data_IF_753864213250
#
_entry.id   IF_753864213250
#
_cell.length_a   1.000
_cell.length_b   1.000
_cell.length_c   1.000
_cell.angle_alpha   90.00
_cell.angle_beta   90.00
_cell.angle_gamma   90.00
#
_symmetry.space_group_name_H-M   'P 1'
#
loop_
_entity.id
_entity.type
_entity.pdbx_description
1 polymer ?
#
# COMPACT_ATOMS: atom_id res chain seq x y z
N UNK A 1 37.03 -58.39 -36.34
CA UNK A 1 35.29 -57.80 -36.60
C UNK A 1 34.37 -58.53 -35.74
N UNK A 2 34.48 -59.38 -34.33
CA UNK A 2 33.48 -59.89 -33.92
C UNK A 2 33.86 -59.90 -32.02
N UNK A 3 35.22 -59.29 -32.00
CA UNK A 3 36.12 -59.26 -30.62
C UNK A 3 35.40 -57.69 -29.53
N UNK A 4 35.41 -56.81 -30.40
CA UNK A 4 35.11 -55.16 -29.98
C UNK A 4 33.43 -55.08 -29.47
N UNK A 5 32.39 -55.80 -30.33
CA UNK A 5 30.93 -55.84 -29.27
C UNK A 5 31.51 -56.15 -28.62
N UNK A 6 31.94 -57.39 -27.59
CA UNK A 6 31.33 -58.19 -26.49
C UNK A 6 31.95 -57.14 -25.44
N UNK A 7 33.45 -56.25 -25.25
CA UNK A 7 34.10 -55.53 -24.22
C UNK A 7 32.76 -54.46 -24.41
N UNK A 8 32.33 -53.48 -25.05
CA UNK A 8 31.22 -52.79 -25.10
C UNK A 8 30.01 -53.12 -24.17
N UNK A 9 29.60 -54.22 -24.25
CA UNK A 9 28.38 -54.87 -23.18
C UNK A 9 28.70 -55.28 -22.38
N UNK A 10 29.95 -55.64 -21.78
CA UNK A 10 30.05 -55.88 -20.37
C UNK A 10 30.56 -54.91 -19.34
N UNK A 11 31.00 -53.51 -20.08
CA UNK A 11 31.04 -52.23 -19.05
C UNK A 11 29.73 -51.38 -19.19
N UNK A 12 28.50 -51.60 -19.60
CA UNK A 12 27.78 -51.14 -19.20
C UNK A 12 26.69 -52.12 -18.29
N UNK A 13 26.65 -53.11 -18.14
CA UNK A 13 26.57 -54.15 -16.95
C UNK A 13 27.25 -53.64 -15.62
N UNK A 14 28.13 -53.26 -15.61
CA UNK A 14 28.98 -53.10 -14.45
C UNK A 14 28.63 -51.75 -13.74
N UNK A 15 28.17 -50.40 -14.48
CA UNK A 15 27.73 -49.26 -14.72
C UNK A 15 26.30 -49.11 -13.64
N UNK A 16 25.51 -49.98 -13.84
CA UNK A 16 24.26 -49.81 -13.68
C UNK A 16 24.38 -50.67 -11.84
N UNK A 17 25.16 -50.91 -11.49
CA UNK A 17 25.23 -51.54 -9.77
C UNK A 17 25.33 -50.10 -8.76
N UNK A 18 26.64 -49.26 -9.74
CA UNK A 18 27.38 -48.32 -8.55
C UNK A 18 25.78 -47.06 -8.60
N UNK A 19 25.08 -46.97 -9.99
CA UNK A 19 23.63 -45.25 -9.59
C UNK A 19 23.12 -45.93 -8.59
N UNK A 20 22.39 -47.25 -8.49
CA UNK A 20 21.45 -47.61 -7.69
C UNK A 20 21.85 -46.98 -5.84
N UNK A 21 23.08 -47.76 -5.65
CA UNK A 21 23.44 -47.01 -4.60
C UNK A 21 23.44 -45.49 -3.75
N UNK A 22 23.84 -44.72 -5.06
CA UNK A 22 23.49 -43.32 -5.07
C UNK A 22 22.04 -43.37 -5.06
N UNK A 23 21.00 -43.33 -4.75
CA UNK A 23 19.83 -43.56 -5.29
C UNK A 23 18.78 -43.87 -3.77
N UNK A 24 19.48 -45.01 -3.13
CA UNK A 24 19.02 -45.55 -1.94
C UNK A 24 19.60 -44.91 -0.52
N UNK A 25 20.67 -43.68 -0.81
CA UNK A 25 21.28 -43.01 0.48
C UNK A 25 20.80 -42.10 0.31
N UNK A 26 19.77 -41.48 -0.58
CA UNK A 26 19.58 -40.07 -0.90
C UNK A 26 17.76 -39.38 -0.25
N UNK A 27 17.31 -40.78 0.32
CA UNK A 27 15.67 -40.76 0.52
C UNK A 27 15.89 -40.95 1.94
N UNK A 28 16.69 -41.03 3.18
CA UNK A 28 16.88 -41.29 4.19
C UNK A 28 17.77 -40.28 5.20
N UNK A 29 18.24 -39.09 4.29
CA UNK A 29 18.32 -37.92 5.08
C UNK A 29 17.04 -37.17 5.08
N UNK A 30 16.30 -37.22 5.83
CA UNK A 30 15.15 -36.43 6.64
C UNK A 30 16.08 -35.15 7.02
N UNK A 31 16.50 -34.49 5.84
CA UNK A 31 17.21 -32.98 6.28
C UNK A 31 15.53 -32.15 6.69
N UNK A 32 15.73 -32.92 8.11
CA UNK A 32 15.20 -31.33 8.99
C UNK A 32 16.01 -30.30 9.36
N UNK A 33 16.38 -30.20 8.01
CA UNK A 33 16.76 -28.64 7.77
C UNK A 33 15.55 -28.17 7.70
N UNK A 34 14.94 -27.25 8.86
CA UNK A 34 14.17 -26.47 9.08
C UNK A 34 14.77 -24.93 8.36
N UNK A 35 14.11 -25.03 7.05
CA UNK A 35 14.47 -23.67 5.97
C UNK A 35 13.69 -22.99 7.19
N UNK A 36 14.14 -22.39 7.98
CA UNK A 36 13.71 -20.65 8.62
C UNK A 36 13.88 -19.81 7.50
N UNK A 37 13.20 -19.09 6.73
CA UNK A 37 12.94 -18.32 5.99
C UNK A 37 13.40 -17.71 7.05
N UNK A 38 14.65 -16.85 6.94
CA UNK A 38 15.06 -15.66 8.12
C UNK A 38 14.25 -14.56 7.21
N UNK A 39 13.08 -14.55 7.84
CA UNK A 39 12.51 -12.63 7.03
C UNK A 39 13.10 -12.11 8.13
N UNK A 40 14.49 -11.63 7.55
CA UNK A 40 14.96 -10.23 8.13
C UNK A 40 14.14 -8.70 8.05
N UNK A 41 14.38 -8.50 9.35
CA UNK A 41 13.00 -8.14 10.05
C UNK A 41 14.11 -6.73 9.91
N UNK A 42 13.22 -6.16 8.87
CA UNK A 42 14.00 -4.64 8.25
C UNK A 42 13.04 -4.16 9.23
N UNK A 43 13.30 -3.39 10.42
CA UNK A 43 12.74 -2.00 11.22
C UNK A 43 13.19 -0.83 10.50
N UNK A 44 11.92 -0.20 9.81
CA UNK A 44 11.78 0.93 9.44
C UNK A 44 11.88 2.30 10.70
N UNK A 45 12.62 2.98 10.56
CA UNK A 45 13.31 3.98 11.70
C UNK A 45 13.31 5.89 10.84
N UNK A 46 12.96 6.19 9.63
CA UNK A 46 13.06 6.88 8.63
C UNK A 46 13.22 7.18 7.67
N UNK A 47 12.67 8.42 7.26
CA UNK A 47 12.54 8.62 5.65
C UNK A 47 12.47 10.18 4.74
N UNK A 48 13.15 10.42 3.69
CA UNK A 48 12.95 11.66 3.61
C UNK A 48 11.28 12.31 3.06
N UNK A 49 10.58 11.05 2.85
CA UNK A 49 9.36 11.20 2.81
C UNK A 49 8.27 11.22 3.96
N UNK A 50 7.31 11.95 4.18
CA UNK A 50 6.11 12.10 5.22
C UNK A 50 5.95 10.19 5.72
N UNK A 51 5.52 10.31 6.63
CA UNK A 51 5.62 8.65 7.58
C UNK A 51 4.14 8.57 8.25
N UNK A 52 3.43 7.72 7.83
CA UNK A 52 2.30 7.55 8.07
C UNK A 52 1.81 6.31 9.26
N UNK A 53 1.66 6.55 10.24
CA UNK A 53 1.44 4.78 10.97
C UNK A 53 0.02 4.77 11.20
N UNK A 54 -0.47 3.69 11.12
CA UNK A 54 -2.09 3.64 10.98
C UNK A 54 -1.76 1.64 11.93
N UNK A 55 -2.51 1.97 13.24
CA UNK A 55 -2.67 1.05 13.89
C UNK A 55 -4.30 0.72 14.09
N UNK A 56 -5.41 -1.02 14.02
CA UNK A 56 -6.32 -1.34 13.53
C UNK A 56 -6.61 -2.16 15.20
N UNK A 57 -5.44 -1.86 16.23
CA UNK A 57 -5.73 -2.82 17.20
C UNK A 57 -5.83 -4.40 16.78
N UNK A 58 -5.19 -4.93 16.29
CA UNK A 58 -5.71 -6.14 15.82
C UNK A 58 -7.46 -6.27 15.14
N UNK A 59 -8.16 -5.23 14.93
CA UNK A 59 -9.60 -5.07 13.70
C UNK A 59 -8.63 -5.86 12.41
N UNK A 60 -9.53 -7.05 11.70
CA UNK A 60 -9.29 -6.91 10.54
C UNK A 60 -9.80 -6.08 9.45
N UNK A 61 -9.38 -4.99 8.55
CA UNK A 61 -9.80 -4.65 7.85
C UNK A 61 -10.57 -6.04 6.56
N UNK A 62 -11.80 -5.22 6.06
CA UNK A 62 -12.68 -6.26 5.11
C UNK A 62 -12.60 -5.26 4.20
N UNK A 63 -13.40 -5.87 3.12
CA UNK A 63 -13.68 -4.80 1.79
C UNK A 63 -14.95 -4.10 2.08
N UNK A 64 -14.94 -3.02 1.40
CA UNK A 64 -16.18 -2.35 1.74
C UNK A 64 -16.74 -2.31 3.10
N UNK A 65 -16.19 -2.64 4.33
CA UNK A 65 -16.39 -1.95 5.74
C UNK A 65 -15.53 -1.17 6.33
N UNK A 66 -15.97 -0.10 6.89
CA UNK A 66 -15.31 1.28 7.71
C UNK A 66 -14.99 0.59 8.78
N UNK A 67 -13.46 0.12 9.52
CA UNK A 67 -12.99 0.08 10.99
C UNK A 67 -12.29 1.41 11.82
N UNK A 68 -12.49 1.28 12.85
CA UNK A 68 -11.86 2.17 13.57
C UNK A 68 -10.37 1.94 13.47
N UNK A 69 -9.21 3.02 13.51
CA UNK A 69 -7.92 3.01 13.58
C UNK A 69 -7.46 4.05 14.10
N UNK A 70 -6.18 3.70 15.04
CA UNK A 70 -5.70 5.37 15.24
C UNK A 70 -4.17 6.00 13.83
N UNK A 71 -4.59 6.71 13.70
CA UNK A 71 -3.34 7.41 12.64
C UNK A 71 -2.17 8.11 13.47
N UNK A 72 -1.15 8.44 13.10
CA UNK A 72 -0.25 9.59 13.07
C UNK A 72 0.67 9.38 11.90
N UNK A 73 0.70 10.70 12.22
CA UNK A 73 1.70 11.46 10.80
C UNK A 73 3.00 12.77 11.24
N UNK A 74 3.73 11.77 10.82
CA UNK A 74 5.09 11.89 11.24
C UNK A 74 5.14 13.25 9.69
N UNK A 75 5.67 14.37 9.96
CA UNK A 75 5.67 15.20 8.69
C UNK A 75 6.70 16.65 8.70
N UNK A 76 7.70 16.66 8.41
CA UNK A 76 8.34 18.03 8.90
C UNK A 76 8.63 19.10 7.41
N UNK A 77 7.60 19.69 7.46
CA UNK A 77 7.16 20.76 6.91
C UNK A 77 8.51 21.67 6.02
N UNK A 78 9.42 22.05 6.71
CA UNK A 78 10.92 22.25 6.05
C UNK A 78 11.50 21.57 5.20
N UNK A 79 10.95 20.14 4.75
CA UNK A 79 11.64 19.46 3.97
C UNK A 79 13.17 18.44 4.94
N UNK A 80 13.21 18.88 6.25
CA UNK A 80 13.68 17.79 6.79
C UNK A 80 13.60 16.57 7.06
N UNK A 81 14.25 15.36 7.13
CA UNK A 81 14.44 13.65 7.17
C UNK A 81 13.09 13.74 7.98
N UNK A 82 12.07 12.96 7.88
CA UNK A 82 11.18 12.71 9.08
C UNK A 82 11.73 11.40 9.53
N UNK A 83 11.63 10.87 11.16
CA UNK A 83 11.68 9.91 11.90
C UNK A 83 10.55 9.33 12.64
N UNK A 84 10.26 8.04 13.25
CA UNK A 84 9.33 7.47 13.72
C UNK A 84 9.16 8.39 15.51
N UNK A 85 10.35 8.77 15.87
CA UNK A 85 10.43 9.44 17.44
C UNK A 85 10.63 10.95 17.72
N UNK A 86 9.87 11.18 16.39
CA UNK A 86 9.74 13.02 16.01
C UNK A 86 8.15 13.45 16.57
N UNK A 87 7.83 14.33 17.43
CA UNK A 87 6.22 14.48 17.40
C UNK A 87 5.50 14.47 16.12
N UNK A 88 4.10 13.82 16.35
CA UNK A 88 3.02 14.12 15.65
C UNK A 88 3.20 15.32 14.99
N UNK A 89 2.87 15.82 13.77
CA UNK A 89 2.23 16.08 12.69
C UNK A 89 0.73 16.84 12.97
N UNK A 90 0.24 15.13 13.02
CA UNK A 90 -1.16 14.60 13.26
C UNK A 90 -1.63 13.27 13.75
N UNK A 91 -2.01 13.79 15.08
CA UNK A 91 -2.76 12.32 15.61
C UNK A 91 -4.12 12.69 15.81
N UNK A 92 -4.67 11.12 15.77
CA UNK A 92 -6.07 10.90 15.73
C UNK A 92 -6.67 9.97 15.42
N UNK A 93 -8.50 9.91 15.73
CA UNK A 93 -9.09 8.80 15.12
C UNK A 93 -9.54 8.75 13.36
N UNK A 94 -8.95 7.31 13.40
CA UNK A 94 -9.76 7.51 11.97
C UNK A 94 -11.13 5.82 11.58
N UNK A 95 -11.45 6.49 10.80
CA UNK A 95 -12.56 5.07 10.04
C UNK A 95 -11.68 4.54 8.88
N UNK A 96 -11.34 3.32 8.47
CA UNK A 96 -10.10 3.10 7.66
C UNK A 96 -11.22 1.46 6.94
N UNK A 97 -11.23 1.64 5.59
CA UNK A 97 -11.50 0.57 4.72
C UNK A 97 -10.21 0.33 3.71
N UNK A 98 -10.56 -0.73 3.10
CA UNK A 98 -9.86 -1.01 1.88
C UNK A 98 -10.78 -0.42 0.53
N UNK A 99 -10.00 -0.08 -0.35
CA UNK A 99 -10.39 0.91 -1.50
C UNK A 99 -10.23 0.64 -2.41
N UNK A 100 -11.23 0.33 -3.39
CA UNK A 100 -10.68 -0.71 -4.94
C UNK A 100 -12.12 -1.39 -5.22
N UNK A 101 -12.10 -1.61 -6.64
CA UNK A 101 -12.78 -2.75 -7.00
C UNK A 101 -11.87 -3.97 -7.56
N UNK A 102 -11.71 -4.27 -8.72
CA UNK A 102 -10.46 -4.90 -8.93
C UNK A 102 -9.07 -5.16 -8.24
N UNK A 103 -8.76 -3.84 -8.03
CA UNK A 103 -7.74 -3.46 -7.01
C UNK A 103 -7.71 -3.75 -5.55
N UNK A 104 -8.56 -4.19 -4.95
CA UNK A 104 -8.88 -4.51 -3.64
C UNK A 104 -8.53 -6.19 -3.43
N UNK A 105 -8.00 -6.95 -4.57
CA UNK A 105 -7.49 -7.93 -4.51
C UNK A 105 -6.31 -8.56 -4.31
N UNK A 106 -5.25 -6.94 -4.94
CA UNK A 106 -3.98 -7.19 -4.88
C UNK A 106 -2.96 -7.20 -3.16
N UNK A 107 -2.06 -7.98 -3.79
CA UNK A 107 -1.41 -7.90 -2.39
C UNK A 107 -1.25 -6.47 -1.73
N UNK A 108 -0.78 -5.60 -2.29
CA UNK A 108 -0.56 -3.70 -1.75
C UNK A 108 -2.55 -3.47 -1.98
N UNK A 109 -2.73 -3.34 -0.88
CA UNK A 109 -4.39 -2.73 -0.65
C UNK A 109 -4.09 -1.34 -0.82
N UNK A 110 -5.26 -0.75 -1.51
CA UNK A 110 -5.32 0.77 -1.10
C UNK A 110 -6.11 1.15 0.27
N UNK A 111 -6.02 1.83 0.37
CA UNK A 111 -7.21 2.43 1.89
C UNK A 111 -7.99 3.69 1.05
N UNK A 112 -9.42 3.60 1.62
CA UNK A 112 -10.06 5.14 2.04
C UNK A 112 -9.81 5.14 3.85
N UNK A 113 -10.16 5.96 3.73
CA UNK A 113 -9.98 6.58 5.41
C UNK A 113 -10.59 8.35 5.58
N UNK A 114 -11.24 8.29 7.02
CA UNK A 114 -11.87 9.63 7.13
C UNK A 114 -11.44 10.05 8.84
N UNK A 115 -11.31 10.99 9.05
CA UNK A 115 -10.34 11.90 10.28
C UNK A 115 -11.56 11.81 10.94
N UNK A 116 -11.84 11.66 12.52
CA UNK A 116 -12.93 11.75 13.26
C UNK A 116 -12.47 12.57 14.55
N UNK A 117 -13.66 13.11 15.06
CA UNK A 117 -13.00 13.73 16.61
C UNK A 117 -13.25 12.89 17.32
N UNK A 118 -13.15 13.44 18.63
CA UNK A 118 -13.24 12.75 20.27
C UNK A 118 -14.61 11.80 19.97
N UNK A 119 -16.06 12.70 18.94
CA UNK A 119 -17.18 11.99 19.02
C UNK A 119 -17.44 10.92 18.67
N UNK A 120 -16.49 11.09 17.17
CA UNK A 120 -16.94 10.08 16.51
C UNK A 120 -17.30 10.88 14.65
N UNK A 121 -17.43 11.93 14.74
CA UNK A 121 -17.93 12.95 14.46
C UNK A 121 -16.72 13.23 13.19
N UNK A 122 -17.08 13.67 11.99
CA UNK A 122 -15.81 14.60 10.50
C UNK A 122 -15.04 15.31 11.60
N UNK A 123 -14.23 15.59 11.35
CA UNK A 123 -12.94 16.14 11.47
C UNK A 123 -12.34 16.56 10.06
N UNK A 124 -12.25 17.75 9.76
CA UNK A 124 -11.84 18.28 8.41
C UNK A 124 -10.54 18.59 9.47
N UNK A 125 -8.92 18.19 8.22
CA UNK A 125 -7.57 18.43 9.25
C UNK A 125 -6.56 18.46 7.82
N UNK A 126 -6.14 19.18 7.54
CA UNK A 126 -5.08 19.54 7.05
C UNK A 126 -4.12 18.64 7.28
N UNK A 127 -3.80 17.48 5.52
CA UNK A 127 -2.87 16.54 6.08
C UNK A 127 -1.86 17.19 4.85
N UNK A 128 -0.57 16.82 5.22
CA UNK A 128 0.63 17.09 4.49
C UNK A 128 0.40 18.17 3.45
N UNK A 129 0.07 19.49 3.73
CA UNK A 129 0.15 20.53 3.04
C UNK A 129 -0.64 20.66 2.01
N UNK A 130 -1.89 19.61 2.47
CA UNK A 130 -3.36 19.93 1.81
C UNK A 130 -4.06 20.21 2.29
N UNK A 131 -4.91 21.26 1.76
CA UNK A 131 -6.47 22.16 2.29
C UNK A 131 -7.15 20.66 3.20
N UNK A 132 -7.82 21.60 4.28
CA UNK A 132 -8.50 20.57 5.55
C UNK A 132 -9.32 20.12 4.94
N UNK A 133 -9.57 18.42 4.85
CA UNK A 133 -10.97 17.69 4.77
C UNK A 133 -10.48 16.81 5.77
N UNK A 134 -12.12 15.62 5.58
CA UNK A 134 -11.58 14.73 6.44
C UNK A 134 -11.56 13.19 5.79
N UNK A 135 -11.80 13.15 4.78
CA UNK A 135 -12.04 12.18 3.66
C UNK A 135 -11.02 12.06 2.56
N UNK A 136 -10.48 10.91 2.86
CA UNK A 136 -8.81 10.74 2.11
C UNK A 136 -8.45 9.51 1.63
N UNK A 137 -7.44 9.46 0.36
CA UNK A 137 -7.53 8.20 0.00
C UNK A 137 -5.67 8.08 0.60
N UNK A 138 -5.01 6.73 0.75
CA UNK A 138 -4.32 5.96 0.77
C UNK A 138 -3.84 5.18 -0.83
N UNK A 139 -3.82 5.73 -1.57
CA UNK A 139 -3.33 4.60 -2.77
C UNK A 139 -1.77 4.13 -3.01
N UNK A 140 -1.56 2.55 -2.63
CA UNK A 140 -0.62 2.38 -3.32
C UNK A 140 -0.85 1.40 -4.76
N UNK A 141 -0.01 2.20 -5.45
CA UNK A 141 0.29 1.94 -6.68
C UNK A 141 0.57 0.42 -7.21
N UNK A 142 -0.04 -1.11 -7.18
CA UNK A 142 0.60 -2.05 -7.27
C UNK A 142 0.74 -2.57 -9.13
N UNK A 143 -0.19 -2.08 -10.00
CA UNK A 143 -0.03 -2.00 -11.33
C UNK A 143 0.97 -1.40 -12.02
N UNK A 144 1.13 0.05 -11.01
CA UNK A 144 1.75 0.50 -11.60
C UNK A 144 3.29 0.61 -11.18
N UNK A 145 4.29 0.22 -12.15
CA UNK A 145 5.88 -0.27 -11.82
C UNK A 145 6.59 0.99 -11.56
N UNK A 146 5.91 2.45 -12.66
CA UNK A 146 6.51 3.43 -12.14
C UNK A 146 6.39 4.64 -10.88
N UNK A 147 4.98 4.43 -10.43
CA UNK A 147 4.61 4.86 -9.13
C UNK A 147 4.39 5.97 -8.96
N UNK A 148 4.31 6.22 -10.72
CA UNK A 148 3.82 7.86 -10.94
C UNK A 148 3.10 8.47 -11.91
N UNK A 149 2.24 7.43 -12.69
CA UNK A 149 0.82 7.82 -13.74
C UNK A 149 0.21 8.39 -13.04
N UNK A 150 -0.68 8.23 -11.83
CA UNK A 150 -1.45 9.24 -11.52
C UNK A 150 -1.02 10.49 -10.77
N UNK A 151 0.39 10.29 -9.92
CA UNK A 151 0.61 11.59 -9.86
C UNK A 151 1.29 12.43 -10.87
N UNK A 152 1.51 12.48 -11.97
CA UNK A 152 2.05 13.05 -13.25
C UNK A 152 0.48 13.88 -13.92
N UNK A 153 -0.16 12.77 -13.68
CA UNK A 153 -1.42 13.23 -14.41
C UNK A 153 -2.38 14.18 -13.87
N UNK A 154 -2.49 13.71 -12.66
CA UNK A 154 -3.55 14.75 -11.77
C UNK A 154 -2.24 16.50 -11.48
N UNK A 155 -0.70 16.08 -11.50
CA UNK A 155 -0.24 17.21 -11.58
C UNK A 155 -0.19 18.25 -12.84
N UNK A 156 -0.51 17.23 -14.17
CA UNK A 156 -0.52 18.31 -15.27
C UNK A 156 -2.08 18.62 -15.28
N UNK A 157 -2.93 17.91 -15.06
CA UNK A 157 -4.43 18.67 -15.32
C UNK A 157 -4.42 20.03 -14.12
N UNK A 158 -3.52 20.22 -12.73
CA UNK A 158 -3.71 21.14 -12.32
C UNK A 158 -2.89 22.06 -13.30
N UNK A 159 -1.83 21.68 -13.61
CA UNK A 159 -0.86 22.40 -14.52
C UNK A 159 -1.40 23.30 -15.86
N UNK A 160 -2.65 22.45 -16.06
CA UNK A 160 -3.83 22.91 -17.15
C UNK A 160 -4.79 23.74 -16.81
N UNK A 161 -5.16 24.36 -15.82
CA UNK A 161 -6.31 25.29 -14.86
C UNK A 161 -7.23 24.21 -14.28
N UNK A 162 -7.25 23.09 -14.73
CA UNK A 162 -8.04 21.95 -14.47
C UNK A 162 -7.91 21.29 -12.96
N UNK A 163 -9.06 21.18 -12.20
CA UNK A 163 -9.32 20.26 -10.81
C UNK A 163 -8.91 19.13 -11.38
N UNK A 164 -7.60 18.51 -10.37
CA UNK A 164 -7.56 17.64 -10.41
C UNK A 164 -6.91 16.92 -8.78
N UNK A 165 -7.24 15.77 -8.09
CA UNK A 165 -6.86 15.78 -6.54
C UNK A 165 -5.44 15.65 -6.34
N UNK A 166 -5.20 16.63 -5.34
CA UNK A 166 -3.59 16.64 -5.21
C UNK A 166 -3.27 15.64 -4.51
N UNK A 167 -1.69 15.23 -4.76
CA UNK A 167 -0.94 14.40 -4.17
C UNK A 167 0.03 14.72 -3.56
N UNK A 168 0.64 13.52 -2.36
CA UNK A 168 1.75 13.64 -1.67
C UNK A 168 2.30 12.33 -1.48
N UNK A 169 3.49 12.18 -1.67
CA UNK A 169 4.11 10.84 -1.47
C UNK A 169 4.33 10.59 -0.02
N UNK A 170 4.09 9.36 0.26
CA UNK A 170 4.30 9.04 1.58
C UNK A 170 4.79 7.43 2.35
N UNK A 171 5.16 7.18 2.88
CA UNK A 171 5.82 5.91 4.10
C UNK A 171 4.57 5.24 4.62
N UNK A 172 4.14 4.46 4.29
CA UNK A 172 3.26 3.47 5.34
C UNK A 172 3.31 2.45 6.03
N UNK A 173 3.48 2.78 7.64
CA UNK A 173 3.63 1.58 8.43
C UNK A 173 2.34 1.64 9.08
N UNK A 174 1.73 0.22 9.01
CA UNK A 174 0.46 -0.59 8.97
C UNK A 174 0.45 -1.66 10.23
N UNK A 175 -0.11 -1.52 11.19
CA UNK A 175 -0.15 -2.71 12.58
C UNK A 175 1.61 -2.66 13.06
N UNK A 176 2.68 -1.85 12.73
CA UNK A 176 4.08 -1.97 12.94
C UNK A 176 4.62 -2.80 11.67
N UNK A 177 3.96 -2.74 10.64
CA UNK A 177 4.46 -3.58 9.64
C UNK A 177 4.56 -2.29 8.59
N UNK A 178 6.10 -2.05 8.05
CA UNK A 178 6.61 -1.62 6.74
C UNK A 178 5.58 -1.80 5.44
N UNK A 179 4.43 -0.88 4.79
CA UNK A 179 3.93 -1.68 3.83
C UNK A 179 4.84 -0.47 2.36
N UNK A 180 5.89 0.20 2.65
CA UNK A 180 6.16 0.82 1.86
C UNK A 180 5.55 1.83 1.22
N UNK A 181 6.22 2.61 0.53
CA UNK A 181 5.23 3.56 -0.64
C UNK A 181 3.97 3.56 -0.76
N UNK A 182 3.25 4.69 -0.22
CA UNK A 182 1.97 5.33 -0.86
C UNK A 182 2.06 6.36 -1.54
N UNK A 183 0.67 6.59 -2.26
CA UNK A 183 0.56 7.93 -2.53
C UNK A 183 -0.62 8.74 -1.79
N UNK A 184 -0.60 9.45 -0.49
CA UNK A 184 -1.99 10.36 -0.15
C UNK A 184 -2.64 11.43 -1.42
N UNK A 185 -3.61 10.98 -1.18
CA UNK A 185 -5.05 12.03 -2.13
C UNK A 185 -5.86 12.23 -1.50
N UNK A 186 -6.73 13.33 -2.01
CA UNK A 186 -7.55 13.88 -1.85
C UNK A 186 -8.58 13.03 -2.56
N UNK A 187 -9.96 12.73 -1.57
CA UNK A 187 -10.98 12.40 -2.37
C UNK A 187 -11.37 13.13 -3.07
N UNK A 188 -12.39 12.73 -4.01
CA UNK A 188 -13.38 14.11 -5.24
C UNK A 188 -14.30 14.18 -4.47
N UNK A 189 -14.95 15.14 -3.64
CA UNK A 189 -15.85 15.40 -3.19
C UNK A 189 -16.43 16.98 -3.84
N UNK A 190 -17.55 17.39 -3.28
CA UNK A 190 -17.88 18.69 -2.70
C UNK A 190 -17.76 19.32 -1.95
N UNK A 191 -16.50 20.83 -2.49
CA UNK A 191 -15.91 21.58 -1.13
C UNK A 191 -15.35 23.09 -1.91
N UNK A 192 -15.21 23.90 -1.49
CA UNK A 192 -14.75 25.29 -2.39
C UNK A 192 -12.79 24.84 -2.60
N UNK A 193 -12.49 23.89 -2.02
CA UNK A 193 -10.96 23.63 -2.27
C UNK A 193 -10.59 22.48 -3.01
N UNK A 194 -12.08 22.17 -3.97
CA UNK A 194 -11.89 20.99 -4.19
C UNK A 194 -13.11 20.80 -5.44
N UNK A 195 -13.94 20.39 -5.91
CA UNK A 195 -15.06 20.61 -7.01
C UNK A 195 -16.34 21.68 -6.57
N UNK A 196 -16.02 22.60 -6.58
CA UNK A 196 -16.45 24.01 -6.17
C UNK A 196 -18.02 24.38 -7.07
N UNK A 197 -19.26 23.38 -6.61
CA UNK A 197 -20.48 22.94 -6.74
C UNK A 197 -21.32 23.22 -6.17
N UNK A 198 -22.87 23.92 -5.95
CA UNK A 198 -23.66 24.24 -5.13
C UNK A 198 -24.10 22.86 -4.41
N UNK A 199 -24.73 22.83 -3.62
CA UNK A 199 -25.55 21.97 -2.72
C UNK A 199 -27.04 21.87 -3.57
N UNK A 200 -27.69 20.47 -3.88
CA UNK A 200 -29.07 20.96 -4.60
C UNK A 200 -29.72 20.55 -3.34
N UNK A 201 -30.90 21.62 -3.52
CA UNK A 201 -32.21 21.54 -2.53
C UNK A 201 -32.98 20.76 -3.55
N UNK A 202 -34.18 20.51 -2.90
CA UNK A 202 -35.54 20.26 -3.26
C UNK A 202 -36.06 21.06 -4.31
N UNK A 203 -35.52 22.12 -3.78
CA UNK A 203 -35.91 23.62 -4.05
C UNK A 203 -35.51 24.30 -5.29
N UNK A 204 -34.29 23.90 -5.55
CA UNK A 204 -33.59 24.46 -6.73
C UNK A 204 -34.13 23.45 -7.75
N UNK A 205 -34.85 24.29 -9.12
CA UNK A 205 -35.28 23.42 -9.98
C UNK A 205 -35.03 23.98 -11.13
N UNK A 206 -34.19 25.20 -10.93
CA UNK A 206 -33.45 26.15 -12.55
C UNK A 206 -32.04 26.85 -12.05
N UNK A 207 -31.04 27.13 -12.97
CA UNK A 207 -30.09 28.01 -13.04
C UNK A 207 -28.96 27.37 -12.77
N UNK A 208 -28.21 28.31 -12.28
CA UNK A 208 -26.39 27.82 -12.48
C UNK A 208 -26.56 26.74 -11.19
N UNK A 209 -27.19 26.91 -10.33
CA UNK A 209 -26.79 25.90 -8.68
C UNK A 209 -27.56 24.63 -9.64
N UNK A 210 -28.31 24.16 -10.71
CA UNK A 210 -28.40 22.98 -11.27
C UNK A 210 -27.46 22.52 -12.34
N UNK A 211 -26.70 23.45 -13.06
CA UNK A 211 -26.14 23.62 -14.26
C UNK A 211 -24.25 23.16 -13.77
N UNK A 212 -24.40 24.00 -12.71
CA UNK A 212 -22.53 24.01 -12.13
C UNK A 212 -21.74 24.57 -12.39
#
# INVERSE_FOLDING_TARGET
>A
MKQLYKVCCLMVRTLDKLFIISFIVLSMIDDGGLTADVKASYSFVSSNLPIILIDTRGYPIQDAIRIPALMEVKYHADGSRNDLNQENDFEGRINIEIRGSSSAYFDKKSFGFETQDAKGENLNVPLLDLPAENDWILYGPYSDKSLLRNAITFYLARKMGRYASRTRFCEVVFNGEYLGLYMLMEKIKRDKNRVNISQLTPEVVDGDDLTG
#
